data_IF_456246434302
#
_entry.id   IF_456246434302
#
_cell.length_a   1.000
_cell.length_b   1.000
_cell.length_c   1.000
_cell.angle_alpha   90.00
_cell.angle_beta   90.00
_cell.angle_gamma   90.00
#
_symmetry.space_group_name_H-M   'P 1'
#
loop_
_entity.id
_entity.type
_entity.pdbx_description
1 polymer ?
#
# COMPACT_ATOMS: atom_id res chain seq x y z
N UNK A 1 -0.45 16.28 -1.93
CA UNK A 1 0.09 15.04 -2.69
C UNK A 1 1.15 16.05 -3.65
N UNK A 2 2.80 16.52 -2.56
CA UNK A 2 3.05 17.70 -3.60
C UNK A 2 4.59 16.80 -3.68
N UNK A 3 4.84 15.82 -4.00
CA UNK A 3 5.90 15.02 -3.83
C UNK A 3 6.54 14.06 -5.00
N UNK A 4 5.48 13.59 -5.94
CA UNK A 4 5.52 13.02 -6.90
C UNK A 4 6.13 13.73 -8.53
N UNK A 5 7.41 14.74 -7.95
CA UNK A 5 8.06 15.08 -8.81
C UNK A 5 9.31 14.15 -9.54
N UNK A 6 9.71 13.42 -8.68
CA UNK A 6 10.56 12.57 -9.50
C UNK A 6 9.85 11.49 -10.32
N UNK A 7 10.80 10.79 -11.06
CA UNK A 7 10.38 9.36 -12.36
C UNK A 7 10.35 8.32 -10.59
N UNK A 8 11.67 8.69 -9.79
CA UNK A 8 11.72 7.42 -9.00
C UNK A 8 10.91 7.68 -7.70
N UNK A 9 10.02 8.44 -7.28
CA UNK A 9 8.88 8.73 -6.77
C UNK A 9 7.64 7.89 -6.78
N UNK A 10 7.26 8.43 -8.70
CA UNK A 10 6.49 7.96 -9.33
C UNK A 10 6.53 6.61 -9.39
N UNK A 11 7.53 5.53 -9.87
CA UNK A 11 7.67 4.14 -9.64
C UNK A 11 7.91 3.40 -8.36
N UNK A 12 8.20 4.26 -7.31
CA UNK A 12 8.15 3.85 -6.14
C UNK A 12 6.39 3.57 -5.22
N UNK A 13 5.63 4.92 -5.69
CA UNK A 13 4.35 4.85 -5.68
C UNK A 13 3.65 3.94 -6.14
N UNK A 14 3.71 3.53 -7.25
CA UNK A 14 3.40 2.30 -8.70
C UNK A 14 3.43 1.05 -8.10
N UNK A 15 4.76 0.77 -7.44
CA UNK A 15 5.14 -0.04 -7.30
C UNK A 15 4.73 -0.64 -5.69
N UNK A 16 4.21 0.27 -4.66
CA UNK A 16 3.36 -0.02 -3.90
C UNK A 16 1.99 -0.82 -3.76
N UNK A 17 1.51 0.11 -5.20
CA UNK A 17 0.27 -0.33 -5.40
C UNK A 17 -0.03 -2.15 -6.25
N UNK A 18 1.29 -2.11 -7.23
CA UNK A 18 1.12 -3.41 -7.65
C UNK A 18 1.64 -4.56 -6.59
N UNK A 19 2.84 -4.16 -5.61
CA UNK A 19 3.04 -5.02 -4.39
C UNK A 19 1.27 -5.49 -3.71
N UNK A 20 0.45 -4.17 -3.21
CA UNK A 20 -0.63 -4.44 -2.51
C UNK A 20 -1.63 -5.37 -3.40
N UNK A 21 -1.66 -5.16 -4.41
CA UNK A 21 -2.39 -6.14 -5.67
C UNK A 21 -1.92 -7.41 -5.95
N UNK A 22 -0.71 -7.76 -5.72
CA UNK A 22 -0.12 -8.64 -5.67
C UNK A 22 -0.40 -9.88 -4.78
N UNK A 23 0.08 -8.97 -2.75
CA UNK A 23 -0.84 -9.78 -1.80
C UNK A 23 -2.08 -10.19 -1.60
N UNK A 24 -2.98 -9.13 -2.37
CA UNK A 24 -4.29 -9.55 -1.83
C UNK A 24 -4.43 -10.75 -3.33
N UNK A 25 -3.89 -11.05 -4.19
CA UNK A 25 -4.25 -12.22 -5.53
C UNK A 25 -3.19 -13.36 -4.44
N UNK A 26 -2.15 -13.70 -3.60
CA UNK A 26 -1.78 -14.34 -3.10
C UNK A 26 -2.63 -14.77 -2.02
N UNK A 27 -3.65 -13.88 -1.54
CA UNK A 27 -4.29 -14.56 -0.40
C UNK A 27 -5.50 -15.22 -0.93
N UNK A 28 -6.09 -14.20 -1.84
CA UNK A 28 -7.12 -15.00 -2.83
C UNK A 28 -7.51 -16.48 -3.60
N UNK A 29 -6.07 -16.56 -3.61
CA UNK A 29 -5.61 -18.18 -4.47
C UNK A 29 -5.16 -19.26 -3.50
N UNK A 30 -4.38 -18.72 -2.49
CA UNK A 30 -3.40 -19.43 -1.48
C UNK A 30 -3.84 -19.43 -0.04
N UNK A 31 -4.27 -18.53 0.36
CA UNK A 31 -4.85 -18.48 1.66
C UNK A 31 -3.67 -17.54 2.60
N UNK A 32 -2.86 -17.09 2.00
CA UNK A 32 -1.61 -16.76 2.93
C UNK A 32 -1.03 -15.42 1.68
N UNK A 33 0.04 -15.06 2.96
CA UNK A 33 1.06 -13.78 2.28
C UNK A 33 2.39 -13.92 3.13
N UNK A 34 3.39 -13.23 2.10
CA UNK A 34 4.55 -12.61 3.25
C UNK A 34 4.43 -11.70 4.36
N UNK A 35 4.73 -12.28 5.30
CA UNK A 35 4.37 -11.10 6.44
C UNK A 35 4.65 -10.00 6.45
N UNK A 36 6.53 -9.95 6.20
CA UNK A 36 7.01 -8.54 5.72
C UNK A 36 7.01 -8.04 5.46
N UNK A 37 6.33 -8.11 4.09
CA UNK A 37 5.72 -7.27 2.80
C UNK A 37 4.34 -6.73 2.79
N UNK A 38 3.43 -7.46 4.07
CA UNK A 38 2.25 -6.83 4.11
C UNK A 38 2.69 -5.59 5.45
N UNK A 39 3.32 -6.21 6.46
CA UNK A 39 3.76 -5.24 7.51
C UNK A 39 4.31 -3.86 6.80
N UNK A 40 5.21 -3.90 5.54
CA UNK A 40 5.74 -2.89 4.30
C UNK A 40 4.45 -1.97 4.35
N UNK A 41 3.29 -2.64 3.59
CA UNK A 41 2.03 -1.71 3.70
C UNK A 41 1.02 -1.34 4.46
N UNK A 42 0.87 -2.26 5.19
CA UNK A 42 0.16 -1.29 6.47
C UNK A 42 0.70 -0.77 7.22
N UNK A 43 1.62 -0.51 7.50
CA UNK A 43 2.62 0.30 7.88
C UNK A 43 2.58 1.72 7.31
N UNK A 44 2.67 1.40 6.02
CA UNK A 44 2.75 2.80 4.75
C UNK A 44 1.30 3.66 4.93
N UNK A 45 0.62 2.90 5.30
CA UNK A 45 -1.44 3.77 5.76
C UNK A 45 -0.94 4.14 6.97
N UNK A 46 -0.33 4.12 7.89
CA UNK A 46 -0.41 4.90 8.95
C UNK A 46 0.84 5.57 8.86
N UNK A 47 1.96 6.03 8.02
CA UNK A 47 2.38 7.69 7.60
C UNK A 47 2.04 7.93 6.96
N UNK A 48 0.85 8.97 7.80
CA UNK A 48 -0.04 10.00 7.25
C UNK A 48 0.67 11.43 7.00
N UNK A 49 1.56 11.77 7.27
CA UNK A 49 2.70 12.78 7.07
C UNK A 49 4.14 12.20 6.83
N UNK A 50 4.91 12.28 5.78
CA UNK A 50 6.27 11.98 5.87
C UNK A 50 6.61 12.96 4.56
N UNK A 51 8.00 13.00 4.50
CA UNK A 51 8.48 13.92 3.74
C UNK A 51 9.28 13.78 2.21
N UNK A 52 8.64 12.18 2.10
CA UNK A 52 9.08 11.74 1.03
C UNK A 52 8.44 10.13 0.30
N UNK A 53 7.94 10.06 -0.95
CA UNK A 53 7.78 8.66 -1.13
C UNK A 53 8.39 7.67 -0.66
N UNK A 54 9.99 7.75 -0.64
CA UNK A 54 10.83 6.58 0.13
C UNK A 54 10.28 7.00 1.84
N UNK A 55 10.51 7.62 2.40
CA UNK A 55 10.18 7.49 3.57
C UNK A 55 8.87 6.69 3.78
N UNK A 56 7.67 6.80 3.31
CA UNK A 56 6.50 6.26 3.25
C UNK A 56 6.88 4.12 3.44
N UNK A 57 8.02 4.05 2.66
CA UNK A 57 7.85 2.44 1.85
C UNK A 57 8.98 1.97 2.78
N UNK A 58 9.99 3.05 3.09
CA UNK A 58 11.38 2.41 3.77
C UNK A 58 10.64 1.91 5.22
N UNK A 59 11.07 0.76 5.04
CA UNK A 59 10.49 -0.40 6.40
C UNK A 59 11.96 0.46 7.99
N UNK A 60 11.30 0.35 9.18
CA UNK A 60 12.91 0.45 9.95
C UNK A 60 14.08 -0.08 9.89
N UNK A 61 14.26 -0.47 8.84
CA UNK A 61 15.64 -1.17 8.78
C UNK A 61 15.74 -1.12 6.80
N UNK A 62 14.92 -1.09 5.94
CA UNK A 62 15.10 -1.93 4.88
C UNK A 62 14.69 -0.20 3.70
N UNK A 63 15.64 0.06 2.67
CA UNK A 63 16.02 0.72 1.75
C UNK A 63 14.52 0.46 0.84
N UNK A 64 13.64 1.45 0.38
CA UNK A 64 11.92 0.96 -0.62
C UNK A 64 12.07 0.57 -1.33
N UNK A 65 13.43 0.32 -2.13
CA UNK A 65 13.23 -0.74 -3.42
C UNK A 65 13.64 -1.60 -2.82
N UNK A 66 14.13 -2.45 -1.79
CA UNK A 66 13.88 -3.77 -1.20
C UNK A 66 12.56 -4.09 -0.60
N UNK A 67 11.92 -3.30 -0.30
CA UNK A 67 10.45 -3.27 0.53
C UNK A 67 9.76 -3.64 -0.55
N UNK A 68 10.06 -2.90 -1.80
CA UNK A 68 8.82 -3.21 -2.82
C UNK A 68 9.24 -3.96 -3.89
N UNK A 69 10.30 -5.10 -3.85
CA UNK A 69 10.93 -5.51 -4.58
C UNK A 69 9.99 -6.56 -5.29
N UNK A 70 8.86 -7.09 -4.98
CA UNK A 70 7.97 -7.31 -5.18
C UNK A 70 7.10 -6.67 -6.26
N UNK A 71 6.76 -5.58 -5.83
CA UNK A 71 6.04 -4.61 -6.96
C UNK A 71 6.27 -3.93 -7.82
N UNK A 72 8.17 -4.19 -7.88
CA UNK A 72 8.58 -3.00 -8.85
C UNK A 72 9.21 -4.05 -9.42
N UNK A 73 9.07 -5.80 -9.48
CA UNK A 73 9.39 -6.67 -10.49
C UNK A 73 7.31 -7.00 -11.46
N UNK A 74 7.08 -6.73 -10.31
CA UNK A 74 5.20 -7.56 -10.87
C UNK A 74 4.94 -6.20 -11.84
N UNK A 75 5.01 -4.71 -11.34
CA UNK A 75 4.95 -4.04 -12.44
C UNK A 75 5.66 -3.75 -13.80
N UNK A 76 6.85 -4.34 -13.51
CA UNK A 76 7.89 -4.47 -14.70
C UNK A 76 7.68 -5.67 -15.87
N UNK A 77 7.39 -6.53 -15.37
CA UNK A 77 6.80 -7.72 -15.88
C UNK A 77 5.52 -7.54 -16.65
N UNK A 78 4.72 -6.65 -15.66
CA UNK A 78 3.18 -6.95 -16.68
C UNK A 78 2.96 -5.46 -17.55
N UNK A 79 4.00 -4.87 -17.46
CA UNK A 79 4.35 -3.55 -18.62
C UNK A 79 5.74 -4.06 -19.76
N UNK A 80 6.72 -4.88 -19.21
CA UNK A 80 7.30 -4.98 -20.72
C UNK A 80 6.87 -6.68 -21.17
N UNK A 81 5.83 -7.44 -20.38
CA UNK A 81 5.51 -9.06 -21.44
C UNK A 81 3.98 -9.11 -20.98
N UNK A 82 3.07 -7.94 -20.64
CA UNK A 82 1.51 -8.19 -20.72
C UNK A 82 1.48 -9.53 -19.68
N UNK A 83 2.26 -9.80 -18.85
CA UNK A 83 1.99 -11.03 -17.40
C UNK A 83 1.27 -10.15 -16.60
N UNK A 84 0.65 -10.95 -15.50
CA UNK A 84 -0.02 -10.27 -14.56
C UNK A 84 -1.09 -9.78 -14.59
N UNK A 85 -2.20 -10.06 -15.45
CA UNK A 85 -2.73 -9.15 -16.06
C UNK A 85 -4.48 -9.11 -15.37
N UNK A 86 -4.32 -10.19 -13.90
CA UNK A 86 -5.00 -10.36 -13.06
C UNK A 86 -5.29 -8.44 -11.80
N UNK A 87 -3.70 -8.44 -11.67
CA UNK A 87 -3.04 -7.94 -10.66
C UNK A 87 -2.92 -6.42 -11.39
N UNK A 88 -2.84 -6.02 -12.71
CA UNK A 88 -3.02 -5.68 -13.36
C UNK A 88 -4.20 -4.79 -13.41
N UNK A 89 -5.48 -5.36 -13.62
CA UNK A 89 -6.36 -5.53 -12.98
C UNK A 89 -7.02 -4.71 -12.01
N UNK A 90 -6.70 -5.12 -10.48
CA UNK A 90 -7.13 -4.67 -9.59
C UNK A 90 -5.68 -3.22 -9.40
N UNK A 91 -4.76 -3.30 -9.63
CA UNK A 91 -4.01 -1.92 -9.77
C UNK A 91 -4.83 -0.99 -10.25
N UNK A 92 -5.62 -1.15 -11.42
CA UNK A 92 -5.86 0.07 -12.13
C UNK A 92 -7.87 0.45 -11.57
N UNK A 93 -7.74 -0.74 -10.93
CA UNK A 93 -9.36 -0.66 -9.80
C UNK A 93 -9.00 -0.07 -8.83
N UNK A 94 -7.83 0.13 -8.21
CA UNK A 94 -7.32 0.69 -7.05
C UNK A 94 -6.92 1.84 -7.01
N UNK A 95 -6.37 2.59 -8.61
CA UNK A 95 -6.23 3.87 -8.92
C UNK A 95 -7.67 4.73 -9.23
N UNK A 96 -8.29 4.16 -9.89
CA UNK A 96 -9.66 4.66 -10.65
C UNK A 96 -10.40 5.33 -9.16
N UNK A 97 -10.57 4.24 -8.20
CA UNK A 97 -11.05 4.14 -7.21
C UNK A 97 -10.47 5.51 -5.85
N UNK A 98 -8.87 5.89 -6.18
CA UNK A 98 -8.57 6.89 -5.61
C UNK A 98 -8.79 8.33 -6.45
N UNK A 99 -9.07 7.76 -7.67
CA UNK A 99 -9.68 9.83 -7.83
C UNK A 99 -10.79 9.88 -7.88
N UNK A 100 -12.00 8.57 -7.86
CA UNK A 100 -13.21 8.94 -7.32
C UNK A 100 -13.04 9.83 -5.97
N UNK A 101 -12.30 8.83 -4.93
CA UNK A 101 -11.84 9.24 -3.71
C UNK A 101 -11.46 10.34 -3.27
N UNK A 102 -10.58 11.05 -4.11
CA UNK A 102 -10.18 12.32 -3.87
C UNK A 102 -10.88 13.54 -4.37
N UNK A 103 -12.05 13.09 -4.94
CA UNK A 103 -13.32 14.35 -5.41
C UNK A 103 -14.02 14.30 -4.05
N UNK A 104 -13.97 14.07 -2.84
CA UNK A 104 -14.75 13.76 -1.69
C UNK A 104 -14.26 13.87 -0.38
N UNK A 105 -13.66 15.16 -0.21
CA UNK A 105 -12.34 15.61 1.16
C UNK A 105 -13.60 15.52 2.32
N UNK A 106 -14.58 15.49 2.76
CA UNK A 106 -15.58 14.80 3.58
C UNK A 106 -14.85 13.50 4.05
N UNK A 107 -14.78 12.82 3.04
CA UNK A 107 -14.89 11.07 3.21
C UNK A 107 -13.37 11.31 3.80
N UNK A 108 -12.41 11.85 2.60
CA UNK A 108 -10.75 11.43 3.20
C UNK A 108 -10.63 11.81 4.42
N UNK A 109 -10.75 13.11 5.01
CA UNK A 109 -10.69 13.59 6.35
C UNK A 109 -11.38 12.29 7.44
N UNK A 110 -12.78 11.72 7.19
CA UNK A 110 -12.66 10.27 7.91
C UNK A 110 -11.95 9.13 7.80
N UNK A 111 -11.77 9.23 6.54
CA UNK A 111 -10.20 7.93 6.56
C UNK A 111 -9.34 8.12 7.52
N UNK A 112 -8.86 9.64 7.19
CA UNK A 112 -7.66 10.03 7.81
C UNK A 112 -7.68 9.90 9.26
N UNK A 113 -9.03 10.39 9.68
CA UNK A 113 -9.12 10.11 11.47
C UNK A 113 -9.11 9.15 12.04
N UNK A 114 -10.03 8.20 11.06
CA UNK A 114 -10.05 6.36 11.45
C UNK A 114 -8.56 6.15 11.25
N UNK A 115 -7.84 6.28 10.19
CA UNK A 115 -5.94 5.72 11.05
C UNK A 115 -5.81 5.68 11.71
N UNK A 116 -5.86 7.47 11.65
CA UNK A 116 -4.95 8.08 13.40
C UNK A 116 -5.67 7.35 14.45
N UNK A 117 -7.21 7.02 14.88
CA UNK A 117 -7.36 6.67 15.90
C UNK A 117 -7.19 4.69 16.23
N UNK A 118 -6.86 4.65 15.00
CA UNK A 118 -5.99 2.81 14.72
C UNK A 118 -4.54 3.26 15.28
N UNK A 119 -3.72 3.94 15.01
CA UNK A 119 -2.28 4.06 15.59
C UNK A 119 -2.12 3.29 16.77
N UNK A 120 -3.10 4.13 17.72
CA UNK A 120 -2.53 3.45 18.91
C UNK A 120 -2.48 1.68 19.40
N UNK A 121 -3.69 1.66 18.45
CA UNK A 121 -3.15 -0.48 18.57
C UNK A 121 -2.32 -0.91 18.16
N UNK A 122 -1.57 -0.29 17.11
CA UNK A 122 -0.51 -0.61 16.67
C UNK A 122 0.70 -1.01 17.36
N UNK A 123 0.85 0.51 18.43
CA UNK A 123 1.63 -0.07 19.49
C UNK A 123 1.95 -0.99 20.70
N UNK A 124 0.10 -1.61 20.81
CA UNK A 124 -0.03 -2.45 21.79
C UNK A 124 0.19 -3.91 21.14
N UNK A 125 -0.17 -3.90 19.58
CA UNK A 125 -0.25 -5.44 19.38
C UNK A 125 0.26 -5.59 18.18
N UNK A 126 1.37 -4.68 17.25
CA UNK A 126 2.18 -4.66 16.13
C UNK A 126 1.04 -4.54 14.72
N UNK A 127 1.94 -4.17 13.88
CA UNK A 127 1.29 -4.27 12.32
C UNK A 127 0.27 -4.69 11.85
N UNK A 128 1.00 -6.39 12.09
CA UNK A 128 -0.09 -7.59 11.48
C UNK A 128 -0.76 -8.22 12.03
N UNK A 129 -1.25 -7.50 13.61
CA UNK A 129 -2.21 -8.33 14.18
C UNK A 129 -3.59 -8.00 13.65
N UNK A 130 -4.07 -9.65 14.02
CA UNK A 130 -5.86 -9.28 13.89
C UNK A 130 -6.81 -8.16 13.85
N UNK A 131 -6.49 -7.90 15.02
CA UNK A 131 -7.38 -6.40 15.78
C UNK A 131 -6.99 -5.11 14.79
N UNK A 132 -5.63 -5.04 14.33
CA UNK A 132 -5.14 -4.10 13.52
C UNK A 132 -6.22 -4.01 11.91
N UNK A 133 -5.74 -5.31 12.00
CA UNK A 133 -6.07 -5.72 10.09
C UNK A 133 -8.21 -5.78 10.23
N UNK A 134 -8.34 -6.28 11.26
CA UNK A 134 -9.92 -5.64 11.36
C UNK A 134 -10.28 -4.44 11.20
N UNK A 135 -9.38 -3.69 12.35
CA UNK A 135 -10.08 -2.10 12.09
C UNK A 135 -9.64 -1.54 11.03
N UNK A 136 -9.01 -1.81 10.18
CA UNK A 136 -8.44 -0.94 9.00
C UNK A 136 -9.56 -1.56 7.87
N UNK A 137 -10.26 -3.01 7.98
CA UNK A 137 -10.94 -3.31 7.06
C UNK A 137 -12.12 -2.87 7.31
N UNK A 138 -12.57 -2.45 8.79
CA UNK A 138 -13.78 -2.08 9.07
C UNK A 138 -13.81 -0.60 8.17
N UNK A 139 -12.94 0.52 7.97
CA UNK A 139 -12.69 1.48 7.66
C UNK A 139 -12.48 2.01 6.08
N UNK A 140 -12.21 0.45 5.06
CA UNK A 140 -12.36 0.58 3.98
C UNK A 140 -13.78 0.10 3.64
#
# INVERSE_FOLDING_TARGET
MKDLHTLEHRTLALAGIYQAASLVDQIARRGDTVESEMATLIGSVFRQESESVVAIYAGDNLPAHVALQRGLRTMLEAISTGKHREITRYAMTLVQLEGKLGKHVSLLDRIGSGISDSADQVRYFGMTHENVLARLADLY
#
